data_IF_066571598472
#
_entry.id   IF_066571598472
#
_cell.length_a   1.000
_cell.length_b   1.000
_cell.length_c   1.000
_cell.angle_alpha   90.00
_cell.angle_beta   90.00
_cell.angle_gamma   90.00
#
_symmetry.space_group_name_H-M   'P 1'
#
loop_
_entity.id
_entity.type
_entity.pdbx_description
1 polymer ?
#
# COMPACT_ATOMS: atom_id res chain seq x y z
N UNK A 1 -14.80 -6.66 22.57
CA UNK A 1 -15.11 -5.17 21.62
C UNK A 1 -14.52 -6.01 20.01
N UNK A 2 -15.10 -5.32 19.05
CA UNK A 2 -14.71 -6.01 17.38
C UNK A 2 -13.44 -5.27 17.44
N UNK A 3 -12.07 -6.09 16.95
CA UNK A 3 -11.09 -5.19 16.75
C UNK A 3 -10.87 -4.31 15.80
N UNK A 4 -10.73 -3.51 15.42
CA UNK A 4 -10.55 -2.76 13.74
C UNK A 4 -10.01 -3.06 13.02
N UNK A 5 -8.69 -4.12 13.44
CA UNK A 5 -7.89 -5.17 12.46
C UNK A 5 -7.78 -6.29 13.12
N UNK A 6 -7.76 -7.31 12.39
CA UNK A 6 -7.53 -8.67 12.70
C UNK A 6 -6.66 -9.50 11.74
N UNK A 7 -4.90 -9.91 11.87
CA UNK A 7 -4.90 -10.71 11.31
C UNK A 7 -5.12 -12.07 11.00
N UNK A 8 -5.31 -12.29 9.67
CA UNK A 8 -5.87 -13.44 9.06
C UNK A 8 -4.71 -14.22 9.08
N UNK A 9 -5.06 -15.64 9.42
CA UNK A 9 -4.39 -17.23 9.41
C UNK A 9 -4.61 -18.35 8.50
N UNK A 10 -4.81 -18.74 7.17
CA UNK A 10 -5.30 -19.83 7.15
C UNK A 10 -5.56 -21.11 7.82
N UNK A 11 -6.21 -22.01 8.06
CA UNK A 11 -6.12 -22.97 8.82
C UNK A 11 -5.29 -24.11 8.50
N UNK A 12 -5.13 -24.21 7.30
CA UNK A 12 -4.14 -25.65 6.58
C UNK A 12 -2.58 -24.50 6.58
N UNK A 13 -1.53 -25.04 7.11
CA UNK A 13 -0.39 -24.59 7.01
C UNK A 13 0.59 -25.91 6.72
N UNK A 14 -0.03 -27.08 6.37
CA UNK A 14 0.64 -28.26 6.99
C UNK A 14 2.02 -28.42 6.19
N UNK A 15 2.80 -28.01 5.39
CA UNK A 15 3.61 -27.94 4.96
C UNK A 15 4.91 -27.02 5.39
N UNK A 16 4.61 -26.03 6.58
CA UNK A 16 5.40 -25.20 6.82
C UNK A 16 5.82 -26.17 8.14
N UNK A 17 5.87 -26.90 8.18
CA UNK A 17 7.31 -28.24 9.10
C UNK A 17 8.21 -28.30 8.21
N UNK A 18 8.17 -29.18 6.80
CA UNK A 18 8.95 -29.09 5.72
C UNK A 18 9.64 -28.13 5.09
N UNK A 19 9.25 -26.72 4.81
CA UNK A 19 9.76 -25.66 4.46
C UNK A 19 10.70 -25.36 5.70
N UNK A 20 10.62 -25.47 6.38
CA UNK A 20 11.37 -25.00 8.42
C UNK A 20 12.38 -26.22 8.47
N UNK A 21 11.92 -27.38 7.80
CA UNK A 21 13.55 -28.08 7.82
C UNK A 21 14.43 -29.01 6.67
N UNK A 22 13.80 -28.21 5.08
CA UNK A 22 14.56 -27.88 3.84
C UNK A 22 15.39 -27.84 4.30
N UNK A 23 16.05 -26.55 5.09
CA UNK A 23 17.49 -25.99 4.56
C UNK A 23 17.69 -24.43 3.88
N UNK A 24 16.35 -24.74 2.84
CA UNK A 24 15.98 -23.64 1.81
C UNK A 24 14.91 -22.34 2.27
N UNK A 25 15.74 -22.16 2.71
CA UNK A 25 14.68 -20.85 3.75
C UNK A 25 14.91 -18.91 2.91
N UNK A 26 16.05 -19.34 2.01
CA UNK A 26 15.72 -17.68 1.35
C UNK A 26 14.88 -18.11 0.24
N UNK A 27 14.85 -16.84 -0.35
CA UNK A 27 13.96 -16.63 -1.21
C UNK A 27 14.02 -17.83 -2.67
N UNK A 28 12.77 -18.27 -3.18
CA UNK A 28 12.84 -19.59 -3.73
C UNK A 28 11.60 -20.33 -4.32
N UNK A 29 10.92 -21.13 -4.30
CA UNK A 29 9.68 -22.22 -4.86
C UNK A 29 8.28 -20.91 -4.33
N UNK A 30 8.72 -20.93 -2.96
CA UNK A 30 7.15 -20.70 -2.44
C UNK A 30 7.27 -19.00 -3.36
N UNK A 31 8.54 -18.38 -2.90
CA UNK A 31 8.74 -16.48 -3.61
C UNK A 31 8.04 -16.66 -4.99
N UNK A 32 8.88 -17.39 -5.84
CA UNK A 32 8.04 -17.30 -6.98
C UNK A 32 6.76 -17.93 -7.50
N UNK A 33 5.93 -19.00 -6.55
CA UNK A 33 4.65 -19.07 -6.48
C UNK A 33 4.04 -17.91 -6.37
N UNK A 34 4.17 -17.08 -5.06
CA UNK A 34 3.43 -15.93 -4.61
C UNK A 34 3.99 -14.91 -5.36
N UNK A 35 4.85 -14.53 -5.95
CA UNK A 35 4.86 -13.55 -7.03
C UNK A 35 4.04 -13.97 -8.11
N UNK A 36 3.77 -15.31 -8.87
CA UNK A 36 3.19 -15.59 -9.75
C UNK A 36 1.80 -15.25 -9.70
N UNK A 37 0.74 -15.71 -8.28
CA UNK A 37 -0.27 -15.44 -7.57
C UNK A 37 -0.56 -13.78 -7.56
N UNK A 38 0.19 -13.36 -7.15
CA UNK A 38 -0.15 -11.90 -7.08
C UNK A 38 -0.14 -10.98 -8.81
N UNK A 39 0.63 -11.83 -9.17
CA UNK A 39 0.37 -11.35 -10.60
C UNK A 39 -0.49 -12.06 -11.76
N UNK A 40 -0.97 -12.94 -11.42
CA UNK A 40 -2.54 -13.85 -11.79
C UNK A 40 -3.69 -12.85 -11.31
N UNK A 41 -3.52 -12.58 -10.14
CA UNK A 41 -4.06 -12.30 -9.10
C UNK A 41 -5.07 -10.79 -9.42
N UNK A 42 -3.77 -9.77 -9.56
CA UNK A 42 -3.76 -8.18 -9.91
C UNK A 42 -4.32 -8.17 -11.09
N UNK A 43 -3.86 -8.86 -12.06
CA UNK A 43 -3.86 -9.02 -13.67
C UNK A 43 -2.17 -8.09 -13.97
N UNK A 44 -0.81 -8.46 -13.79
CA UNK A 44 -0.11 -7.46 -13.94
C UNK A 44 1.19 -8.59 -14.43
N UNK A 45 2.26 -8.01 -15.21
CA UNK A 45 2.89 -8.95 -15.61
C UNK A 45 4.42 -9.19 -14.62
N UNK A 46 4.73 -7.88 -14.13
CA UNK A 46 5.75 -7.24 -13.75
C UNK A 46 5.58 -6.92 -11.83
N UNK A 47 6.00 -7.95 -11.60
CA UNK A 47 5.23 -7.86 -9.65
C UNK A 47 7.11 -8.64 -8.99
N UNK A 48 7.48 -7.99 -7.89
CA UNK A 48 8.39 -8.48 -6.95
C UNK A 48 7.72 -8.76 -5.44
N UNK A 49 8.37 -9.37 -4.51
CA UNK A 49 7.88 -9.72 -3.13
C UNK A 49 9.08 -8.75 -2.61
N UNK A 50 9.00 -8.19 -1.20
CA UNK A 50 9.81 -8.25 -0.49
C UNK A 50 9.98 -8.42 0.49
N UNK A 51 10.73 -8.41 1.75
CA UNK A 51 10.80 -8.53 3.09
C UNK A 51 9.63 -7.92 3.91
N UNK A 52 9.49 -6.54 3.78
CA UNK A 52 8.85 -5.56 4.01
C UNK A 52 8.10 -4.63 3.38
N UNK A 53 7.12 -3.81 3.64
CA UNK A 53 6.98 -2.87 3.18
C UNK A 53 7.86 -1.81 2.92
N UNK A 54 8.69 -1.62 4.05
CA UNK A 54 9.53 -0.25 3.91
C UNK A 54 10.77 -0.72 2.89
N UNK A 55 11.54 -1.80 2.70
CA UNK A 55 12.19 -2.59 1.99
C UNK A 55 11.71 -2.49 0.13
N UNK A 56 10.46 -2.84 -0.10
CA UNK A 56 9.55 -2.87 -0.79
C UNK A 56 9.69 -0.60 -1.47
N UNK A 57 9.49 -0.28 -0.19
CA UNK A 57 9.44 1.09 -0.30
C UNK A 57 10.72 1.64 -1.26
N UNK A 58 12.11 1.63 -0.09
CA UNK A 58 13.30 1.39 -0.54
C UNK A 58 14.21 1.18 -1.82
N UNK A 59 13.26 -0.15 -2.10
CA UNK A 59 13.86 -0.44 -3.95
C UNK A 59 12.88 0.15 -4.73
N UNK A 60 11.54 0.60 -4.52
CA UNK A 60 11.03 1.44 -5.40
C UNK A 60 11.87 2.57 -5.50
N UNK A 61 11.87 3.24 -4.79
CA UNK A 61 13.04 4.45 -5.09
C UNK A 61 13.94 4.67 -5.32
N UNK A 62 14.99 3.50 -5.23
CA UNK A 62 16.20 3.38 -5.81
C UNK A 62 16.50 3.11 -7.45
N UNK A 63 15.22 2.13 -7.88
CA UNK A 63 14.76 1.56 -8.92
C UNK A 63 14.51 2.85 -10.08
N UNK A 64 13.69 3.82 -9.28
CA UNK A 64 13.25 5.08 -10.49
C UNK A 64 14.15 5.98 -10.07
N UNK A 65 15.27 5.83 -9.06
CA UNK A 65 15.97 6.88 -9.17
C UNK A 65 16.35 8.02 -8.62
N UNK A 66 15.20 8.09 -7.55
CA UNK A 66 14.65 9.14 -6.64
C UNK A 66 16.08 8.64 -5.67
N UNK A 67 16.48 10.64 -5.74
CA UNK A 67 17.97 10.51 -4.29
C UNK A 67 17.55 11.92 -3.87
N UNK A 68 18.40 12.09 -2.53
CA UNK A 68 18.60 13.14 -1.97
C UNK A 68 18.04 14.70 -2.81
N UNK A 69 17.43 15.55 -2.25
CA UNK A 69 17.74 16.86 -3.11
C UNK A 69 16.14 16.57 -4.02
N UNK A 70 15.56 15.72 -4.74
CA UNK A 70 14.19 15.31 -5.44
C UNK A 70 12.87 15.68 -4.30
N UNK A 71 12.23 16.15 -4.93
CA UNK A 71 10.72 16.38 -4.25
C UNK A 71 9.59 15.19 -4.74
N UNK A 72 8.62 14.98 -3.60
CA UNK A 72 7.85 14.15 -4.07
C UNK A 72 6.18 15.08 -3.40
N UNK A 73 5.38 14.66 -4.27
CA UNK A 73 4.19 15.14 -4.30
C UNK A 73 3.29 13.85 -2.89
N UNK A 74 3.15 14.23 -2.16
CA UNK A 74 2.36 13.18 -0.94
C UNK A 74 0.71 13.89 -0.18
N UNK A 75 -0.02 12.91 -0.09
CA UNK A 75 -0.73 13.29 1.27
C UNK A 75 -0.30 12.72 2.62
N UNK A 76 -0.52 13.89 3.18
CA UNK A 76 -0.06 13.95 4.79
C UNK A 76 -1.33 12.63 5.42
N UNK A 77 -2.70 12.92 5.06
CA UNK A 77 -3.34 11.81 5.28
C UNK A 77 -3.42 10.27 4.74
N UNK A 78 -2.13 9.44 5.53
CA UNK A 78 -1.79 8.47 5.04
C UNK A 78 -0.93 7.61 6.32
N UNK A 79 -0.56 6.18 6.57
CA UNK A 79 0.07 5.27 7.44
C UNK A 79 1.54 6.47 7.37
N UNK A 80 1.72 6.21 8.31
CA UNK A 80 3.48 7.04 8.53
C UNK A 80 4.70 6.29 7.95
N UNK A 81 3.98 4.92 7.49
CA UNK A 81 5.02 3.94 6.76
C UNK A 81 5.21 4.87 5.25
N UNK A 82 3.60 5.09 4.72
CA UNK A 82 3.61 5.57 3.64
C UNK A 82 4.75 7.02 3.08
N UNK A 83 5.23 7.43 4.15
CA UNK A 83 6.06 8.95 4.35
C UNK A 83 7.35 9.32 4.33
N UNK A 84 7.24 8.08 5.50
CA UNK A 84 8.93 8.06 6.19
C UNK A 84 10.13 7.88 5.44
N UNK A 85 9.75 6.20 4.79
CA UNK A 85 11.05 6.66 3.87
C UNK A 85 11.49 7.41 2.55
N UNK A 86 10.48 8.34 2.68
CA UNK A 86 10.90 9.73 1.67
C UNK A 86 12.26 10.39 2.82
N UNK A 87 12.42 10.78 4.06
CA UNK A 87 12.77 11.03 4.87
C UNK A 87 13.96 10.68 5.09
N UNK A 88 13.82 9.41 5.27
CA UNK A 88 15.28 8.28 5.54
C UNK A 88 16.35 8.76 4.06
N UNK A 89 15.60 9.01 2.88
CA UNK A 89 16.77 8.91 1.96
C UNK A 89 16.65 10.58 1.13
N UNK A 90 16.34 11.25 2.13
CA UNK A 90 16.96 12.64 2.03
C UNK A 90 15.76 13.21 0.91
N UNK A 91 14.66 12.63 0.61
CA UNK A 91 13.70 13.22 -0.42
C UNK A 91 12.38 14.14 0.53
N UNK A 92 12.55 15.46 -0.23
CA UNK A 92 11.50 15.98 0.22
C UNK A 92 10.18 15.63 -0.03
N UNK A 93 9.28 15.66 0.39
CA UNK A 93 7.50 14.99 0.65
C UNK A 93 7.42 16.89 0.81
N UNK A 94 6.31 17.00 -0.31
CA UNK A 94 5.44 18.30 -0.49
C UNK A 94 4.11 17.54 -0.40
N UNK A 95 3.64 18.84 0.76
CA UNK A 95 2.05 18.46 0.96
C UNK A 95 1.55 18.69 -0.02
N UNK A 96 0.53 17.81 -0.44
CA UNK A 96 -1.02 18.61 -1.24
C UNK A 96 -2.01 18.34 -0.65
N UNK A 97 -3.48 19.04 -0.56
CA UNK A 97 -4.06 19.32 0.28
C UNK A 97 -5.04 17.62 -0.36
N UNK A 98 -5.85 17.50 0.68
CA UNK A 98 -7.18 16.28 -0.08
C UNK A 98 -8.59 16.93 0.06
N UNK A 99 -8.93 16.11 -0.64
CA UNK A 99 -10.67 16.26 -0.84
C UNK A 99 -11.41 15.63 0.41
N UNK A 100 -12.17 16.74 1.22
CA UNK A 100 -12.15 16.77 2.62
C UNK A 100 -13.35 15.60 2.38
N UNK A 101 -13.73 15.34 1.26
CA UNK A 101 -15.32 14.56 1.58
C UNK A 101 -14.89 12.74 1.28
N UNK A 102 -13.55 12.66 0.74
CA UNK A 102 -12.85 11.18 0.21
C UNK A 102 -11.89 11.05 1.05
N UNK A 103 -11.40 11.77 1.59
CA UNK A 103 -9.46 11.44 2.29
C UNK A 103 -8.27 11.86 1.43
N UNK A 104 -8.48 11.45 0.23
CA UNK A 104 -7.54 11.47 -1.15
C UNK A 104 -7.10 12.45 -1.95
N UNK A 105 -5.79 13.15 -2.52
CA UNK A 105 -4.93 13.92 -3.07
C UNK A 105 -6.49 14.21 -3.74
N UNK A 106 -6.45 16.08 -3.66
CA UNK A 106 -7.01 16.90 -4.48
C UNK A 106 -5.99 16.99 -5.42
N UNK A 107 -6.66 16.35 -7.01
CA UNK A 107 -5.71 16.98 -8.45
C UNK A 107 -4.85 18.27 -8.58
N UNK A 108 -5.79 19.15 -8.28
CA UNK A 108 -5.77 20.48 -8.19
C UNK A 108 -4.63 21.02 -7.54
N UNK A 109 -4.95 21.07 -6.16
CA UNK A 109 -3.99 21.15 -5.18
C UNK A 109 -2.67 19.96 -5.50
N UNK A 110 -2.38 18.97 -6.21
CA UNK A 110 -1.31 18.70 -6.81
C UNK A 110 -0.50 19.47 -7.22
N UNK A 111 -1.52 19.52 -8.96
CA UNK A 111 -0.72 20.62 -9.72
C UNK A 111 -0.37 21.43 -9.56
N UNK A 112 -1.04 22.08 -8.07
CA UNK A 112 -0.29 23.84 -7.80
C UNK A 112 1.00 23.53 -6.92
N UNK A 113 1.14 22.07 -6.31
CA UNK A 113 2.58 22.09 -6.17
C UNK A 113 3.74 21.61 -6.87
N UNK A 114 3.88 21.52 -7.99
CA UNK A 114 4.82 21.07 -8.88
C UNK A 114 5.73 21.91 -8.98
N UNK A 115 6.86 21.61 -8.87
CA UNK A 115 8.54 22.24 -8.71
C UNK A 115 9.13 21.92 -10.20
N UNK A 116 9.74 22.64 -10.46
CA UNK A 116 11.32 21.88 -11.09
C UNK A 116 12.36 20.83 -10.80
N UNK A 117 12.02 20.81 -9.33
CA UNK A 117 12.67 19.41 -8.52
C UNK A 117 11.45 17.98 -8.37
N UNK A 118 10.09 18.30 -8.57
CA UNK A 118 9.37 17.04 -8.52
C UNK A 118 9.64 16.51 -9.48
N UNK A 119 9.36 15.32 -8.76
CA UNK A 119 9.96 13.77 -9.74
C UNK A 119 8.91 13.09 -9.82
N UNK A 120 7.97 12.42 -8.61
CA UNK A 120 6.69 11.90 -8.39
C UNK A 120 5.94 12.69 -8.01
N UNK A 121 4.35 11.68 -8.19
CA UNK A 121 3.31 11.83 -7.02
C UNK A 121 3.16 10.44 -6.60
N UNK A 122 2.64 10.48 -5.01
CA UNK A 122 2.39 9.49 -4.42
C UNK A 122 1.27 9.63 -3.74
N UNK A 123 0.67 8.69 -4.93
CA UNK A 123 -1.04 8.20 -4.79
C UNK A 123 -1.35 7.51 -3.43
N UNK A 124 -1.95 7.98 -2.58
CA UNK A 124 -2.15 7.25 -1.77
C UNK A 124 -3.73 6.48 -1.60
N UNK A 125 -4.31 5.24 -1.21
CA UNK A 125 -5.50 5.45 -1.68
C UNK A 125 -5.95 5.42 0.07
N UNK A 126 -6.73 5.86 0.44
CA UNK A 126 -6.62 6.14 2.35
C UNK A 126 -6.98 5.29 2.51
N UNK A 127 -7.20 4.27 3.21
CA UNK A 127 -8.25 3.26 3.77
C UNK A 127 -8.80 2.12 3.22
N UNK A 128 -8.06 2.16 1.76
CA UNK A 128 -8.73 1.28 1.08
C UNK A 128 -9.54 1.89 -0.36
N UNK A 129 -9.93 3.32 0.14
CA UNK A 129 -10.35 4.21 -1.10
C UNK A 129 -9.90 4.85 -1.75
N UNK A 130 -10.33 4.71 -2.90
CA UNK A 130 -9.66 4.92 -4.26
C UNK A 130 -9.37 6.27 -4.12
N UNK A 131 -8.76 6.97 -4.67
CA UNK A 131 -8.47 8.34 -4.96
C UNK A 131 -8.81 8.16 -6.28
N UNK A 132 -8.65 9.86 -7.13
CA UNK A 132 -8.69 10.45 -8.30
C UNK A 132 -7.95 9.89 -9.43
N UNK A 133 -7.74 8.98 -9.89
CA UNK A 133 -6.69 7.58 -10.41
C UNK A 133 -6.64 8.58 -12.03
N UNK A 134 -7.32 8.97 -12.79
CA UNK A 134 -7.17 9.47 -14.09
C UNK A 134 -7.07 11.18 -13.63
N UNK A 135 -7.18 11.63 -13.19
CA UNK A 135 -6.83 13.04 -12.89
C UNK A 135 -5.62 13.28 -12.46
N UNK A 136 -5.16 12.76 -11.02
CA UNK A 136 -3.47 12.27 -10.56
C UNK A 136 -2.64 12.17 -11.94
N UNK A 137 -3.49 10.91 -12.82
CA UNK A 137 -2.08 10.39 -13.67
C UNK A 137 -1.83 11.73 -14.75
N UNK A 138 -3.34 12.02 -15.37
CA UNK A 138 -3.63 13.02 -15.91
C UNK A 138 -1.94 14.34 -15.64
N UNK A 139 -2.25 14.74 -15.02
CA UNK A 139 -1.16 15.95 -13.96
C UNK A 139 0.40 15.32 -14.13
N UNK A 140 0.40 14.02 -13.91
CA UNK A 140 1.80 13.52 -13.63
C UNK A 140 2.74 13.43 -15.19
N UNK A 141 1.43 13.00 -16.00
CA UNK A 141 2.07 12.57 -17.34
C UNK A 141 2.49 14.23 -18.09
N UNK A 142 1.29 15.49 -17.66
CA UNK A 142 1.55 16.42 -18.63
C UNK A 142 3.06 17.20 -17.85
N UNK A 143 3.31 16.60 -16.79
CA UNK A 143 4.61 17.26 -16.35
C UNK A 143 5.78 16.40 -16.43
N UNK A 144 5.90 15.09 -17.18
CA UNK A 144 6.79 14.58 -17.25
C UNK A 144 7.10 13.54 -15.67
N UNK A 145 6.30 13.41 -14.61
CA UNK A 145 6.49 13.37 -13.68
C UNK A 145 6.56 11.30 -13.10
N UNK A 146 7.08 10.58 -12.64
CA UNK A 146 6.30 9.34 -12.00
C UNK A 146 5.08 9.38 -11.33
N UNK A 147 3.94 8.08 -11.40
CA UNK A 147 2.91 8.10 -10.50
C UNK A 147 3.26 6.93 -9.98
N UNK A 148 3.28 6.87 -8.33
CA UNK A 148 3.07 6.01 -7.35
C UNK A 148 1.71 5.40 -7.24
N UNK A 149 1.43 4.53 -6.98
CA UNK A 149 -0.51 4.15 -6.22
C UNK A 149 0.44 3.58 -4.66
N UNK A 150 0.13 4.40 -3.95
CA UNK A 150 0.18 3.71 -2.21
C UNK A 150 -0.82 3.03 -2.17
N UNK A 151 -0.73 1.73 -2.20
CA UNK A 151 -2.28 0.53 -2.12
C UNK A 151 -2.10 0.29 -0.43
N UNK A 152 -1.17 0.30 0.19
CA UNK A 152 -0.85 -0.46 1.68
C UNK A 152 -2.22 -0.61 2.24
N UNK A 153 -3.35 -0.16 1.82
CA UNK A 153 -4.58 -0.20 2.57
C UNK A 153 -5.41 -0.97 1.66
N UNK A 154 -4.66 -0.89 -0.07
CA UNK A 154 -6.21 -0.80 -0.68
C UNK A 154 -6.10 -2.29 -1.41
N UNK A 155 -5.41 -3.30 -1.19
CA UNK A 155 -5.40 -4.89 -2.03
C UNK A 155 -6.65 -4.93 -1.93
N UNK A 156 -7.00 -5.58 -3.62
CA UNK A 156 -8.12 -5.51 -3.82
C UNK A 156 -9.38 -4.68 -3.76
N UNK A 157 -8.78 -3.49 -4.18
CA UNK A 157 -9.90 -2.16 -4.12
C UNK A 157 -9.62 -2.32 -6.18
N UNK A 158 -10.80 -1.86 -6.35
CA UNK A 158 -10.88 -1.55 -7.90
C UNK A 158 -10.82 -0.13 -8.31
N UNK A 159 -10.11 0.39 -9.97
CA UNK A 159 -10.93 1.50 -10.66
C UNK A 159 -11.54 0.70 -12.58
N UNK A 160 -12.43 1.51 -12.08
CA UNK A 160 -12.56 0.89 -13.83
C UNK A 160 -13.02 -0.41 -13.87
N UNK A 161 -12.95 -1.43 -13.25
CA UNK A 161 -13.13 -2.88 -13.10
C UNK A 161 -11.85 -3.46 -12.81
N UNK A 162 -10.31 -2.97 -13.19
CA UNK A 162 -9.53 -3.31 -12.69
C UNK A 162 -8.71 -3.13 -11.06
N UNK A 163 -8.16 -4.13 -10.59
CA UNK A 163 -7.63 -4.15 -9.29
C UNK A 163 -6.74 -2.59 -9.43
N UNK A 164 -6.54 -2.14 -8.35
CA UNK A 164 -5.42 -1.00 -8.31
C UNK A 164 -3.95 -1.94 -8.46
N UNK A 165 -3.13 -1.37 -8.95
CA UNK A 165 -2.05 -1.93 -9.78
C UNK A 165 -1.59 -1.89 -11.03
N UNK A 166 -3.52 -2.38 -11.77
CA UNK A 166 -3.23 -3.14 -13.15
C UNK A 166 -3.50 -1.57 -13.98
N UNK A 167 -3.88 -0.42 -13.70
CA UNK A 167 -4.08 0.95 -13.99
C UNK A 167 -2.98 1.46 -13.98
N UNK A 168 -3.06 2.64 -14.62
CA UNK A 168 -2.39 4.07 -14.66
C UNK A 168 -0.81 4.38 -14.22
N UNK A 169 -0.99 3.84 -13.14
CA UNK A 169 0.45 4.20 -12.27
C UNK A 169 1.58 3.67 -12.92
N UNK A 170 3.08 4.41 -12.87
CA UNK A 170 4.15 3.71 -12.96
C UNK A 170 4.60 2.65 -12.41
N UNK A 171 4.18 2.60 -10.94
CA UNK A 171 4.29 1.38 -9.98
C UNK A 171 3.65 1.60 -8.98
N UNK A 172 3.23 0.59 -8.26
CA UNK A 172 1.92 0.14 -6.91
C UNK A 172 2.80 -0.37 -6.40
N UNK A 173 2.34 -0.06 -5.07
CA UNK A 173 3.28 -0.35 -3.47
C UNK A 173 2.55 -1.00 -3.11
N UNK A 174 2.61 -2.60 -2.12
CA UNK A 174 1.66 -3.17 -1.40
C UNK A 174 2.32 -3.05 0.07
N UNK A 175 1.75 -3.54 1.16
CA UNK A 175 1.77 -3.89 2.29
C UNK A 175 1.31 -5.33 3.09
N UNK A 176 2.27 -6.18 3.12
CA UNK A 176 1.46 -7.87 3.85
C UNK A 176 2.19 -7.94 4.74
N UNK A 177 1.89 -6.75 5.75
CA UNK A 177 2.21 -6.49 7.46
C UNK A 177 1.06 -7.54 7.79
N UNK A 178 1.09 -8.29 9.16
CA UNK A 178 -0.34 -8.89 10.01
C UNK A 178 -0.76 -8.24 9.61
N UNK A 179 -1.70 -6.60 9.77
CA UNK A 179 -3.00 -5.81 9.87
C UNK A 179 -3.09 -6.05 8.49
N UNK A 180 -2.94 -6.34 7.44
CA UNK A 180 -3.10 -6.75 6.17
C UNK A 180 -3.86 -7.66 5.56
N UNK A 181 -4.79 -7.62 4.73
CA UNK A 181 -5.43 -8.76 3.53
C UNK A 181 -4.76 -8.80 2.63
N UNK A 182 -3.74 -9.42 2.01
CA UNK A 182 -3.34 -10.91 2.47
C UNK A 182 -2.38 -10.35 3.38
N UNK A 183 -1.80 -10.96 4.45
CA UNK A 183 -0.54 -10.90 5.00
C UNK A 183 0.32 -11.69 4.82
N UNK A 184 1.94 -11.60 4.84
CA UNK A 184 2.75 -12.91 5.02
C UNK A 184 3.78 -12.72 6.20
N UNK A 185 3.19 -12.06 7.31
CA UNK A 185 3.42 -11.87 8.75
C UNK A 185 4.43 -10.32 8.38
N UNK A 186 4.79 -10.23 8.11
CA UNK A 186 5.58 -8.77 7.58
C UNK A 186 6.09 -9.06 5.81
N UNK A 187 5.85 -8.06 5.06
CA UNK A 187 5.88 -8.21 3.38
C UNK A 187 5.74 -7.33 2.90
N UNK A 188 6.10 -7.00 1.12
CA UNK A 188 5.60 -5.89 0.91
C UNK A 188 5.39 -6.29 -1.25
N UNK A 189 4.86 -6.11 -1.96
CA UNK A 189 4.98 -6.01 -3.04
C UNK A 189 4.85 -4.67 -3.68
N UNK A 190 5.95 -4.77 -5.25
CA UNK A 190 5.83 -3.65 -5.82
C UNK A 190 5.85 -4.26 -7.28
N UNK A 191 4.09 -3.56 -7.96
CA UNK A 191 3.92 -3.76 -9.03
C UNK A 191 4.69 -2.59 -10.29
N UNK A 192 5.58 -2.85 -11.40
CA UNK A 192 6.10 -2.23 -12.34
C UNK A 192 4.80 -2.05 -13.28
N UNK A 193 4.99 -1.07 -14.10
CA UNK A 193 4.18 -1.03 -15.67
C UNK A 193 5.24 -1.38 -16.68
N UNK A 194 6.41 -1.21 -16.41
CA UNK A 194 7.75 -0.89 -17.50
C UNK A 194 8.33 -1.97 -17.11
N UNK A 195 8.88 -3.26 -17.76
CA UNK A 195 9.59 -3.93 -18.30
C UNK A 195 11.35 -3.45 -17.45
N UNK A 196 11.69 -2.57 -18.12
CA UNK A 196 13.13 -1.95 -17.39
C UNK A 196 13.06 -2.00 -16.26
N UNK A 197 11.89 -1.19 -15.77
CA UNK A 197 11.72 -0.72 -14.31
C UNK A 197 11.54 -1.94 -13.36
N UNK A 198 10.65 -2.57 -13.68
CA UNK A 198 11.08 -4.43 -13.18
C UNK A 198 12.27 -4.98 -13.17
N UNK A 199 13.34 -5.41 -14.38
CA UNK A 199 14.13 -5.91 -14.38
C UNK A 199 15.91 -5.01 -12.96
N UNK A 200 15.36 -4.03 -13.66
CA UNK A 200 16.13 -3.31 -12.29
C UNK A 200 15.79 -3.28 -11.17
N UNK A 201 14.30 -3.66 -10.39
CA UNK A 201 14.03 -3.44 -9.37
C UNK A 201 14.37 -5.32 -8.94
N UNK A 202 14.67 -6.11 -9.79
CA UNK A 202 14.76 -7.56 -9.45
C UNK A 202 16.22 -7.27 -8.78
N UNK A 203 17.15 -6.65 -9.65
CA UNK A 203 18.76 -6.47 -9.31
C UNK A 203 19.05 -5.33 -7.81
N UNK A 204 17.90 -4.30 -8.09
CA UNK A 204 18.11 -3.45 -6.61
C UNK A 204 17.46 -4.42 -5.36
N UNK A 205 16.53 -5.35 -5.33
CA UNK A 205 16.10 -5.98 -4.34
C UNK A 205 17.45 -6.89 -3.69
N UNK A 206 17.99 -7.48 -4.88
CA UNK A 206 18.83 -8.71 -4.31
C UNK A 206 20.62 -8.01 -4.20
N UNK A 207 21.15 -6.75 -3.66
CA UNK A 207 22.06 -6.71 -3.46
C UNK A 207 22.82 -6.33 -4.88
N UNK A 208 22.04 -5.82 -6.15
CA UNK A 208 22.74 -5.44 -7.41
C UNK A 208 22.72 -7.01 -7.96
N UNK A 209 22.74 -7.98 -7.26
CA UNK A 209 22.71 -9.23 -8.34
C UNK A 209 22.40 -9.80 -8.97
N UNK A 210 22.53 -10.19 -10.51
CA UNK A 210 22.36 -11.05 -11.26
C UNK A 210 22.70 -12.30 -11.01
N UNK A 211 21.91 -13.13 -9.98
CA UNK A 211 21.61 -14.64 -10.34
C UNK A 211 21.71 -15.18 -10.96
N UNK A 212 21.68 -15.37 -11.96
CA UNK A 212 22.04 -16.53 -13.24
C UNK A 212 23.50 -16.01 -13.67
N UNK A 213 24.38 -14.95 -13.25
CA UNK A 213 25.49 -15.06 -13.72
C UNK A 213 26.51 -15.16 -12.52
N UNK A 214 26.05 -14.89 -10.98
CA UNK A 214 26.66 -14.84 -10.06
C UNK A 214 27.49 -15.92 -9.26
N UNK A 215 27.30 -17.10 -10.37
CA UNK A 215 28.12 -18.61 -10.07
C UNK A 215 28.68 -19.13 -11.14
N UNK A 216 29.89 -19.13 -11.18
CA UNK A 216 30.45 -19.84 -12.36
C UNK A 216 30.28 -21.41 -12.15
N UNK A 217 30.45 -22.44 -13.10
CA UNK A 217 30.41 -23.74 -13.31
C UNK A 217 31.43 -24.57 -12.23
N UNK A 218 31.94 -24.49 -11.81
CA UNK A 218 32.41 -24.50 -10.30
C UNK A 218 31.75 -24.37 -8.83
N UNK A 219 30.68 -23.62 -9.28
CA UNK A 219 29.41 -22.82 -7.69
C UNK A 219 30.31 -22.03 -7.52
N UNK A 220 31.04 -21.79 -7.77
CA UNK A 220 32.25 -20.28 -7.07
C UNK A 220 31.23 -18.81 -7.78
N UNK A 221 31.62 -18.03 -6.58
CA UNK A 221 31.35 -16.69 -6.64
C UNK A 221 32.39 -16.05 -8.33
N UNK A 222 31.11 -15.98 -9.31
CA UNK A 222 32.06 -15.75 -10.73
C UNK A 222 32.56 -13.88 -10.34
N UNK A 223 34.03 -14.04 -11.07
CA UNK A 223 34.21 -12.65 -11.27
C UNK A 223 33.87 -12.03 -12.25
N UNK A 224 32.97 -12.47 -13.03
CA UNK A 224 32.48 -12.11 -14.60
C UNK A 224 31.50 -11.32 -14.24
N UNK A 225 30.81 -11.49 -12.77
CA UNK A 225 29.62 -10.95 -12.04
C UNK A 225 29.71 -9.36 -11.89
N UNK A 226 29.72 -8.36 -12.36
CA UNK A 226 29.85 -7.06 -12.17
C UNK A 226 28.27 -6.73 -11.58
N UNK A 227 28.47 -5.73 -10.42
CA UNK A 227 28.09 -4.93 -9.76
C UNK A 227 26.82 -3.86 -9.74
N UNK A 228 26.45 -3.49 -10.85
CA UNK A 228 26.30 -2.04 -11.71
C UNK A 228 25.20 -1.36 -11.08
N UNK A 229 24.30 -1.38 -10.31
CA UNK A 229 23.72 -1.17 -9.31
C UNK A 229 23.77 -1.32 -8.03
N UNK A 230 23.30 0.19 -7.35
CA UNK A 230 22.91 -0.34 -5.36
C UNK A 230 21.95 -1.27 -5.07
N UNK A 231 21.95 -2.13 -4.37
CA UNK A 231 20.95 -2.95 -3.85
C UNK A 231 20.61 -3.24 -2.28
N UNK A 232 19.32 -3.92 -1.82
CA UNK A 232 19.27 -4.00 -0.68
C UNK A 232 18.86 -5.61 -0.15
N UNK A 233 19.27 -6.31 0.59
CA UNK A 233 18.63 -8.01 0.59
C UNK A 233 17.57 -7.58 1.37
N UNK A 234 16.77 -8.25 0.58
CA UNK A 234 15.00 -7.27 0.39
C UNK A 234 14.39 -8.44 -0.21
N UNK A 235 14.76 -9.77 -0.42
CA UNK A 235 13.95 -10.90 -1.02
C UNK A 235 12.94 -11.09 0.39
N UNK A 236 11.99 -11.77 0.01
CA UNK A 236 11.34 -12.42 0.99
C UNK A 236 11.25 -13.98 0.93
N UNK A 237 11.47 -14.68 2.09
CA UNK A 237 11.62 -15.91 2.46
C UNK A 237 10.53 -16.67 2.37
N UNK A 238 10.88 -18.09 2.32
CA UNK A 238 9.78 -19.07 1.90
C UNK A 238 9.02 -19.18 2.69
N UNK A 239 8.88 -19.29 4.19
CA UNK A 239 8.01 -19.24 5.16
C UNK A 239 7.18 -17.98 4.81
N UNK A 240 7.46 -16.78 4.59
CA UNK A 240 6.31 -15.67 4.71
C UNK A 240 5.66 -15.79 3.62
N UNK A 241 6.00 -16.07 2.33
CA UNK A 241 6.19 -16.30 0.82
C UNK A 241 4.76 -17.98 0.49
N UNK A 242 5.17 -18.94 1.49
CA UNK A 242 4.14 -19.50 1.32
C UNK A 242 2.98 -19.59 2.42
N UNK A 243 2.72 -18.59 3.58
CA UNK A 243 2.00 -18.41 4.39
C UNK A 243 0.97 -17.07 3.11
N UNK A 244 1.79 -16.27 2.78
CA UNK A 244 0.83 -15.74 1.20
C UNK A 244 0.14 -16.15 0.65
N UNK A 245 0.70 -17.21 0.10
CA UNK A 245 0.18 -18.40 -1.34
C UNK A 245 -0.94 -18.80 -0.91
N UNK A 246 -0.94 -18.91 0.41
CA UNK A 246 -2.22 -20.17 1.39
C UNK A 246 -3.16 -18.83 1.58
N UNK A 247 -2.70 -17.44 1.67
CA UNK A 247 -4.09 -16.69 2.24
C UNK A 247 -4.82 -15.89 0.79
N UNK A 248 -4.17 -16.13 -0.66
CA UNK A 248 -4.18 -15.94 -1.58
C UNK A 248 -5.37 -16.36 -2.29
N UNK A 249 -5.31 -17.84 -2.01
CA UNK A 249 -6.57 -18.90 -2.31
C UNK A 249 -8.18 -18.09 -1.44
N UNK A 250 -8.27 -17.85 -0.69
CA UNK A 250 -9.14 -17.06 0.36
C UNK A 250 -9.70 -15.92 -0.12
N UNK A 251 -8.93 -15.32 -0.06
CA UNK A 251 -8.70 -13.20 -0.48
C UNK A 251 -10.29 -13.09 -1.35
N UNK A 252 -10.85 -13.25 -2.24
CA UNK A 252 -11.99 -13.51 -2.21
C UNK A 252 -13.16 -13.10 -1.73
N UNK A 253 -13.31 -14.54 -0.49
CA UNK A 253 -14.36 -14.18 0.19
C UNK A 253 -13.99 -13.49 1.69
N UNK A 254 -12.55 -13.28 1.93
CA UNK A 254 -12.22 -12.15 2.75
C UNK A 254 -12.90 -10.80 2.17
N UNK A 255 -12.79 -10.52 1.19
CA UNK A 255 -12.80 -9.43 0.69
C UNK A 255 -14.39 -8.88 0.64
N UNK A 256 -15.08 -9.91 0.29
CA UNK A 256 -16.68 -10.52 0.09
C UNK A 256 -17.39 -9.81 1.40
N UNK A 257 -16.44 -10.61 2.67
CA UNK A 257 -16.80 -10.34 3.95
C UNK A 257 -17.22 -8.84 4.28
N UNK A 258 -15.90 -8.45 3.61
CA UNK A 258 -15.50 -6.80 4.10
C UNK A 258 -16.73 -6.01 3.50
N UNK A 259 -17.13 -6.19 2.52
CA UNK A 259 -17.41 -5.47 1.52
C UNK A 259 -19.27 -5.98 2.06
N UNK A 260 -19.52 -7.04 2.51
CA UNK A 260 -21.21 -7.33 3.38
C UNK A 260 -20.99 -6.77 4.55
N UNK A 261 -19.81 -6.52 5.35
CA UNK A 261 -20.03 -5.79 6.50
C UNK A 261 -20.52 -4.62 6.33
N UNK A 262 -19.51 -3.64 5.01
CA UNK A 262 -19.81 -2.30 4.83
C UNK A 262 -20.99 -2.08 4.59
N UNK A 263 -21.60 -2.59 3.56
CA UNK A 263 -23.13 -2.73 3.57
C UNK A 263 -24.38 -3.16 4.76
N UNK A 264 -24.00 -3.29 5.62
CA UNK A 264 -24.47 -3.60 6.53
C UNK A 264 -24.30 -2.18 7.61
N UNK A 265 -22.68 -2.10 7.86
CA UNK A 265 -22.78 -0.42 8.42
C UNK A 265 -23.60 0.74 7.82
N UNK A 266 -23.32 0.52 6.55
CA UNK A 266 -24.29 1.50 5.79
C UNK A 266 -25.58 1.66 6.20
N UNK A 267 -26.40 0.78 6.26
CA UNK A 267 -28.20 0.63 7.12
C UNK A 267 -27.74 0.70 8.43
N UNK A 268 -26.95 0.19 8.88
CA UNK A 268 -27.01 0.35 10.62
C UNK A 268 -27.04 1.99 10.72
N UNK A 269 -26.33 2.99 9.97
CA UNK A 269 -26.15 4.12 10.13
C UNK A 269 -26.74 5.13 10.00
N UNK A 270 -28.10 4.40 9.24
CA UNK A 270 -28.98 5.43 8.30
C UNK A 270 -29.93 6.36 9.07
N UNK A 271 -29.86 6.40 10.10
CA UNK A 271 -30.51 7.13 11.04
C UNK A 271 -29.39 7.99 12.18
N UNK A 272 -28.07 7.73 12.48
CA UNK A 272 -27.12 8.27 12.63
C UNK A 272 -26.50 9.38 12.39
N UNK A 273 -26.01 10.56 12.90
CA UNK A 273 -25.38 11.88 11.86
C UNK A 273 -23.95 12.28 11.69
N UNK A 274 -24.25 11.36 11.07
CA UNK A 274 -22.97 11.15 10.03
C UNK A 274 -23.41 10.97 8.69
N UNK A 275 -21.96 11.71 7.67
CA UNK A 275 -21.59 11.04 6.13
C UNK A 275 -20.90 10.26 6.22
N UNK A 276 -21.00 9.17 4.99
CA UNK A 276 -20.39 8.08 4.24
C UNK A 276 -18.77 8.98 3.94
N UNK A 277 -17.91 8.15 3.52
CA UNK A 277 -16.40 8.57 2.84
C UNK A 277 -17.38 8.33 1.77
N UNK A 278 -17.01 9.65 0.56
CA UNK A 278 -17.65 9.68 -0.55
C UNK A 278 -16.26 8.54 -0.95
N UNK A 279 -17.19 7.80 -2.37
CA UNK A 279 -16.60 6.99 -3.25
C UNK A 279 -16.51 7.68 -4.56
N UNK A 280 -15.34 7.64 -5.38
CA UNK A 280 -14.84 8.24 -6.51
C UNK A 280 -15.52 8.10 -7.56
N UNK A 281 -15.39 8.44 -8.47
CA UNK A 281 -16.15 7.64 -10.06
C UNK A 281 -15.31 6.50 -10.41
N UNK A 282 -16.02 5.41 -11.13
CA UNK A 282 -15.69 3.94 -11.08
C UNK A 282 -14.85 3.44 -10.69
N UNK A 283 -14.81 3.60 -9.09
CA UNK A 283 -13.91 2.86 -7.90
C UNK A 283 -15.03 1.80 -7.22
N UNK A 284 -14.33 0.77 -6.73
CA UNK A 284 -14.92 -0.26 -5.65
C UNK A 284 -13.68 -0.49 -4.67
N UNK A 285 -13.91 0.65 -3.35
CA UNK A 285 -13.22 0.35 -2.44
C UNK A 285 -12.96 -1.48 -1.52
N UNK A 286 -12.11 -1.78 -0.96
CA UNK A 286 -12.01 -2.93 -0.38
C UNK A 286 -12.74 -3.42 0.69
N UNK A 287 -12.90 -2.05 1.43
CA UNK A 287 -13.32 -1.65 2.64
C UNK A 287 -12.63 -2.22 3.42
N UNK A 288 -11.45 -1.92 3.72
CA UNK A 288 -10.54 -2.30 4.84
C UNK A 288 -10.67 -1.86 6.20
N UNK A 289 -11.12 -0.59 6.10
CA UNK A 289 -12.20 -0.21 7.50
C UNK A 289 -13.39 0.69 6.38
N UNK A 290 -14.72 0.89 7.29
CA UNK A 290 -15.82 1.44 6.86
C UNK A 290 -15.47 2.66 7.50
N UNK A 291 -15.41 3.64 6.57
CA UNK A 291 -15.22 5.07 6.83
C UNK A 291 -16.53 5.91 7.03
N UNK A 292 -16.59 7.04 7.92
CA UNK A 292 -17.98 8.16 7.60
C UNK A 292 -16.98 9.53 8.52
N UNK A 293 -17.70 10.18 8.01
CA UNK A 293 -17.39 11.66 8.71
C UNK A 293 -18.41 12.09 9.56
N UNK A 294 -17.87 12.27 10.95
CA UNK A 294 -18.72 12.63 12.56
C UNK A 294 -18.20 13.88 12.23
N UNK A 295 -19.71 14.74 12.60
CA UNK A 295 -19.58 16.21 13.38
C UNK A 295 -19.13 16.07 14.56
N UNK A 296 -19.51 15.12 14.95
CA UNK A 296 -18.58 15.12 16.81
C UNK A 296 -17.89 13.54 16.68
N UNK A 297 -16.99 13.95 16.11
CA UNK A 297 -15.94 13.10 16.20
C UNK A 297 -15.86 12.01 17.22
N UNK A 298 -15.30 12.68 18.77
CA UNK A 298 -15.43 12.30 19.76
C UNK A 298 -16.30 10.82 20.40
N UNK A 299 -17.04 12.19 20.48
CA UNK A 299 -18.85 11.02 20.99
C UNK A 299 -18.76 9.75 20.16
N UNK A 300 -19.09 10.35 18.63
CA UNK A 300 -19.39 9.12 17.79
C UNK A 300 -18.24 7.39 18.03
N UNK A 301 -17.08 8.36 18.62
CA UNK A 301 -16.33 7.38 18.67
C UNK A 301 -16.18 6.76 19.85
N UNK A 302 -16.84 7.48 21.19
CA UNK A 302 -17.05 6.82 22.25
C UNK A 302 -18.48 6.05 22.09
N UNK A 303 -19.27 6.18 21.77
CA UNK A 303 -20.52 5.80 21.53
C UNK A 303 -20.34 4.07 21.02
N UNK A 304 -20.11 4.26 19.70
CA UNK A 304 -19.93 2.90 18.88
C UNK A 304 -18.66 1.84 20.02
N UNK A 305 -17.30 2.14 20.71
CA UNK A 305 -16.66 1.78 21.22
C UNK A 305 -17.97 0.97 22.65
N UNK A 306 -18.47 1.90 23.53
CA UNK A 306 -19.64 1.42 24.15
C UNK A 306 -20.37 0.39 23.92
N UNK A 307 -20.62 0.17 22.24
CA UNK A 307 -21.37 -0.70 21.71
C UNK A 307 -20.57 -1.57 21.41
N UNK A 308 -19.41 -1.89 21.44
CA UNK A 308 -18.59 -3.09 21.42
C UNK A 308 -17.75 -3.00 19.65
N UNK A 309 -17.82 -1.92 19.51
CA UNK A 309 -17.12 -1.84 18.36
C UNK A 309 -15.70 -0.87 18.26
N UNK A 310 -14.87 -1.38 17.91
CA UNK A 310 -13.52 -0.06 17.93
C UNK A 310 -13.36 1.04 16.63
N UNK A 311 -14.09 1.84 16.99
CA UNK A 311 -14.47 2.76 16.22
C UNK A 311 -12.99 4.15 16.66
N UNK A 312 -12.20 4.73 15.36
CA UNK A 312 -11.02 5.19 15.50
C UNK A 312 -10.64 6.06 14.09
N UNK A 313 -9.85 7.13 14.35
CA UNK A 313 -9.41 8.27 13.26
C UNK A 313 -8.17 7.34 12.44
N UNK A 314 -7.79 6.23 13.11
CA UNK A 314 -6.69 5.42 12.37
C UNK A 314 -5.44 6.19 12.03
N UNK A 315 -5.43 7.39 11.39
CA UNK A 315 -4.28 7.80 11.35
C UNK A 315 -4.00 8.90 11.62
N UNK A 316 -2.77 9.76 12.39
CA UNK A 316 -3.10 11.30 12.49
C UNK A 316 -2.31 12.07 10.96
N UNK A 317 -2.45 12.93 10.18
CA UNK A 317 -2.39 13.92 9.35
C UNK A 317 -0.74 13.76 9.43
N UNK A 318 0.45 13.19 8.59
CA UNK A 318 1.87 13.39 9.06
C UNK A 318 2.35 14.41 9.03
N UNK A 319 1.90 15.57 8.70
CA UNK A 319 2.02 17.13 8.49
C UNK A 319 2.40 17.66 9.71
N UNK A 320 1.49 17.05 11.06
CA UNK A 320 1.99 17.10 12.42
C UNK A 320 3.34 16.62 12.97
N UNK A 321 4.47 15.97 11.91
CA UNK A 321 5.60 15.43 12.84
C UNK A 321 6.97 16.60 12.30
N UNK A 322 7.20 16.81 13.00
CA UNK A 322 8.48 17.71 12.88
C UNK A 322 9.78 17.50 11.98
N UNK A 323 9.78 15.89 11.69
CA UNK A 323 10.45 15.45 10.31
C UNK A 323 10.25 15.83 8.97
N UNK A 324 8.82 15.98 8.61
CA UNK A 324 8.61 16.75 7.45
C UNK A 324 8.19 18.27 7.03
N UNK A 325 8.99 18.70 8.45
CA UNK A 325 8.86 20.48 8.20
C UNK A 325 7.41 21.03 8.49
N UNK A 326 7.37 22.43 8.65
CA UNK A 326 6.16 23.24 8.44
C UNK A 326 5.83 23.48 7.15
N UNK A 327 4.89 23.49 6.61
CA UNK A 327 4.30 23.63 5.21
C UNK A 327 3.40 24.50 5.04
N UNK A 328 2.55 24.73 6.20
CA UNK A 328 1.85 25.66 5.74
C UNK A 328 0.16 25.17 6.33
N UNK A 329 -1.30 25.60 6.26
CA UNK A 329 -2.60 24.64 6.47
C UNK A 329 -2.82 24.12 5.73
N UNK A 330 -3.35 23.14 5.38
CA UNK A 330 -4.18 21.94 4.71
C UNK A 330 -5.73 22.38 4.92
N UNK A 331 -6.53 22.83 4.17
CA UNK A 331 -7.89 22.60 5.02
C UNK A 331 -8.80 21.85 4.94
N UNK A 332 -8.57 20.38 3.74
CA UNK A 332 -8.92 19.32 3.14
C UNK A 332 -8.65 18.75 4.08
N UNK A 333 -7.37 18.16 4.47
CA UNK A 333 -7.00 17.80 5.42
C UNK A 333 -7.30 17.95 6.82
N UNK A 334 -7.23 19.21 7.80
CA UNK A 334 -7.65 19.85 8.88
C UNK A 334 -9.13 19.28 8.77
N UNK A 335 -10.45 19.44 7.62
CA UNK A 335 -12.00 19.02 8.23
C UNK A 335 -11.61 17.28 7.98
N UNK A 336 -11.42 16.73 7.16
CA UNK A 336 -11.04 15.32 7.04
C UNK A 336 -11.15 14.72 8.23
N UNK A 337 -9.52 15.24 8.47
CA UNK A 337 -8.99 14.57 10.04
C UNK A 337 -9.79 14.96 10.98
N UNK A 338 -10.46 15.58 11.33
CA UNK A 338 -11.61 16.46 12.85
C UNK A 338 -12.60 15.52 12.73
N UNK A 339 -13.22 14.94 11.45
CA UNK A 339 -14.50 14.24 11.04
C UNK A 339 -14.46 12.64 10.99
N UNK A 340 -13.73 12.30 10.35
CA UNK A 340 -13.26 10.99 10.30
C UNK A 340 -12.91 9.97 11.01
N UNK A 341 -14.27 8.51 11.30
CA UNK A 341 -14.09 7.75 12.00
C UNK A 341 -13.99 6.15 11.15
N UNK A 342 -12.99 5.49 10.91
CA UNK A 342 -13.29 4.29 10.64
C UNK A 342 -13.99 2.85 11.87
N UNK A 343 -14.94 2.43 11.21
CA UNK A 343 -15.49 1.29 11.71
C UNK A 343 -14.54 0.08 11.36
N UNK A 344 -14.48 -0.99 12.22
CA UNK A 344 -14.68 -2.47 11.55
C UNK A 344 -14.86 -2.85 10.17
N UNK A 345 -14.55 -3.56 9.42
CA UNK A 345 -15.41 -4.07 8.31
C UNK A 345 -15.08 -5.60 7.85
N UNK A 346 -13.92 -5.94 8.84
CA UNK A 346 -13.13 -6.92 8.37
C UNK A 346 -13.82 -8.59 8.62
N UNK A 347 -13.49 -9.16 7.90
CA UNK A 347 -13.76 -10.82 7.79
C UNK A 347 -13.95 -11.80 9.10
N UNK A 348 -14.28 -11.40 10.24
CA UNK A 348 -13.81 -12.09 11.66
C UNK A 348 -15.10 -11.98 12.24
N UNK A 349 -15.87 -11.06 11.74
CA UNK A 349 -17.33 -11.15 12.07
C UNK A 349 -18.31 -10.44 11.25
N UNK A 350 -19.87 -10.57 11.50
CA UNK A 350 -20.71 -9.93 10.32
C UNK A 350 -21.92 -9.01 11.37
N UNK A 351 -22.12 -7.81 10.75
CA UNK A 351 -22.74 -6.63 11.56
C UNK A 351 -24.17 -7.08 11.33
#
# INVERSE_FOLDING_TARGET
>A
MESLFKPYMPKDLSELQDILCSGALAYGKWGKMLEKSLQEYIGVDYLITTNSYNSAFLVLLTTLGLKMGDEVIASPMACLASNQPFAVMGIKVIWADIDPRTGTLDPESVKSKITSRTRAIFHNHFCGYVGYVDEICAVARENGLYIIDDAIEAFGSKYKGCKIGAWGADATIYSFQTVRLPNTIDGGAIVFKDEELYIKSVLVRDYGIDRSRFRDDMNEISSDCDITVPGYGATLNEISSYIGSQQLNQIDSLLAQQKENAIGWKKKLENENVTDVVITGNTEPNYWVYGVLADNKRDFINSWRKKGFYASGVHLPNSYYSIFGNQGELYGVNEFSSRFVALPSGWWFKI
#
